data_IF_282858943797
#
_entry.id   IF_282858943797
#
_cell.length_a   1.000
_cell.length_b   1.000
_cell.length_c   1.000
_cell.angle_alpha   90.00
_cell.angle_beta   90.00
_cell.angle_gamma   90.00
#
_symmetry.space_group_name_H-M   'P 1'
#
loop_
_entity.id
_entity.type
_entity.pdbx_description
1 polymer ?
#
# COMPACT_ATOMS: atom_id res chain seq x y z
N UNK A 1 28.61 -24.43 23.21
CA UNK A 1 28.58 -23.11 23.32
C UNK A 1 28.87 -22.71 21.64
N UNK A 2 28.00 -23.28 20.49
CA UNK A 2 28.47 -22.74 18.79
C UNK A 2 27.72 -21.55 19.10
N UNK A 3 28.64 -20.46 18.77
CA UNK A 3 27.87 -19.30 18.65
C UNK A 3 27.38 -19.21 17.74
N UNK A 4 26.21 -18.52 17.21
CA UNK A 4 25.35 -18.08 16.06
C UNK A 4 25.95 -17.33 15.19
N UNK A 5 27.25 -17.39 14.55
CA UNK A 5 27.82 -16.40 13.61
C UNK A 5 26.65 -16.70 12.24
N UNK A 6 25.97 -15.20 12.67
CA UNK A 6 24.71 -14.98 11.45
C UNK A 6 26.08 -14.63 10.95
N UNK A 7 26.32 -14.71 9.30
CA UNK A 7 27.15 -13.89 8.53
C UNK A 7 26.20 -13.50 7.69
N UNK A 8 26.74 -12.02 7.92
CA UNK A 8 26.55 -10.60 6.76
C UNK A 8 25.51 -11.17 5.63
N UNK A 9 26.14 -12.31 4.53
CA UNK A 9 25.66 -12.78 3.59
C UNK A 9 24.66 -13.76 3.71
N UNK A 10 24.29 -14.46 4.48
CA UNK A 10 22.92 -14.88 4.62
C UNK A 10 21.55 -14.23 5.44
N UNK A 11 21.61 -13.21 6.37
CA UNK A 11 21.00 -11.79 6.59
C UNK A 11 20.76 -11.10 5.29
N UNK A 12 21.72 -11.27 3.94
CA UNK A 12 21.25 -10.14 3.09
C UNK A 12 19.89 -11.43 2.03
N UNK A 13 20.75 -12.56 2.23
CA UNK A 13 20.01 -13.90 1.22
C UNK A 13 18.80 -13.67 1.93
N UNK A 14 18.58 -14.09 3.17
CA UNK A 14 17.25 -14.12 3.64
C UNK A 14 16.34 -12.72 3.80
N UNK A 15 17.00 -11.71 3.44
CA UNK A 15 15.87 -10.57 3.16
C UNK A 15 15.46 -10.84 1.92
N UNK A 16 16.34 -10.95 1.10
CA UNK A 16 16.24 -10.94 -0.22
C UNK A 16 15.24 -11.79 -0.51
N UNK A 17 15.37 -13.03 -0.24
CA UNK A 17 14.05 -14.30 -0.35
C UNK A 17 13.12 -13.63 0.21
N UNK A 18 13.05 -12.98 1.44
CA UNK A 18 11.34 -12.68 1.97
C UNK A 18 11.14 -11.59 1.12
N UNK A 19 11.58 -10.36 0.43
CA UNK A 19 10.90 -9.61 -0.64
C UNK A 19 10.64 -10.41 -2.00
N UNK A 20 10.80 -11.18 -2.49
CA UNK A 20 10.78 -12.03 -3.49
C UNK A 20 9.70 -13.03 -2.97
N UNK A 21 9.53 -13.37 -1.63
CA UNK A 21 8.79 -14.22 -1.50
C UNK A 21 7.21 -13.29 -1.23
N UNK A 22 7.26 -11.88 -0.53
CA UNK A 22 6.16 -11.12 -0.43
C UNK A 22 5.95 -10.77 -1.56
N UNK A 23 6.41 -10.27 -2.75
CA UNK A 23 6.05 -9.43 -3.68
C UNK A 23 5.51 -10.75 -4.96
N UNK A 24 6.21 -12.16 -4.71
CA UNK A 24 5.66 -13.20 -5.59
C UNK A 24 3.85 -13.83 -4.86
N UNK A 25 3.36 -13.60 -3.51
CA UNK A 25 1.87 -13.48 -2.83
C UNK A 25 1.78 -12.62 -3.40
N UNK A 26 2.33 -11.26 -2.99
CA UNK A 26 1.13 -10.06 -3.67
C UNK A 26 0.54 -10.33 -4.78
N UNK A 27 1.67 -10.55 -5.94
CA UNK A 27 1.08 -11.23 -7.57
C UNK A 27 0.21 -11.83 -7.92
N UNK A 28 0.39 -13.12 -6.90
CA UNK A 28 -0.48 -14.14 -6.69
C UNK A 28 -2.51 -13.84 -6.32
N UNK A 29 -2.01 -12.84 -5.44
CA UNK A 29 -3.42 -12.64 -4.76
C UNK A 29 -3.69 -11.38 -6.11
N UNK A 30 -3.76 -10.65 -6.27
CA UNK A 30 -3.62 -9.64 -7.15
C UNK A 30 -4.37 -10.92 -8.69
N UNK A 31 -3.45 -11.53 -9.15
CA UNK A 31 -3.97 -12.43 -10.04
C UNK A 31 -5.37 -13.35 -9.70
N UNK A 32 -5.49 -13.70 -8.76
CA UNK A 32 -6.63 -14.44 -8.13
C UNK A 32 -7.69 -13.45 -7.94
N UNK A 33 -7.27 -12.35 -7.44
CA UNK A 33 -8.74 -11.52 -7.61
C UNK A 33 -9.18 -10.89 -8.53
N UNK A 34 -8.09 -10.62 -9.60
CA UNK A 34 -8.25 -10.51 -11.17
C UNK A 34 -9.28 -11.64 -11.68
N UNK A 35 -8.92 -12.69 -11.95
CA UNK A 35 -9.77 -13.82 -12.22
C UNK A 35 -11.01 -14.12 -11.29
N UNK A 36 -10.90 -13.88 -10.64
CA UNK A 36 -12.20 -14.32 -9.70
C UNK A 36 -13.43 -13.18 -10.19
N UNK A 37 -13.17 -11.95 -10.33
CA UNK A 37 -13.59 -11.02 -10.78
C UNK A 37 -14.06 -10.93 -12.14
N UNK A 38 -13.70 -11.69 -13.06
CA UNK A 38 -14.01 -12.29 -14.42
C UNK A 38 -14.65 -12.89 -14.88
N UNK A 39 -14.99 -13.62 -13.75
CA UNK A 39 -15.48 -15.51 -13.44
C UNK A 39 -16.53 -15.24 -12.83
N UNK A 40 -17.62 -14.16 -12.36
CA UNK A 40 -18.30 -13.70 -11.46
C UNK A 40 -19.51 -12.99 -12.72
N UNK A 41 -19.65 -13.45 -13.43
CA UNK A 41 -20.59 -12.72 -14.83
C UNK A 41 -21.79 -12.13 -14.06
N UNK A 42 -22.15 -12.13 -13.11
CA UNK A 42 -23.79 -11.79 -12.19
C UNK A 42 -24.13 -10.38 -11.97
N UNK A 43 -24.58 -9.91 -13.37
CA UNK A 43 -25.01 -8.10 -13.41
C UNK A 43 -24.39 -7.26 -12.06
N UNK A 44 -23.46 -7.15 -11.71
CA UNK A 44 -23.52 -6.15 -10.47
C UNK A 44 -21.81 -5.70 -11.58
N UNK A 45 -22.85 -4.07 -11.85
CA UNK A 45 -21.62 -3.36 -12.42
C UNK A 45 -19.87 -3.44 -11.26
N UNK A 46 -19.03 -3.25 -12.33
CA UNK A 46 -17.97 -2.92 -12.22
C UNK A 46 -17.82 -2.23 -10.78
N UNK A 47 -17.70 -2.63 -9.19
CA UNK A 47 -17.45 -1.58 -8.11
C UNK A 47 -16.05 -1.35 -8.54
N UNK A 48 -15.29 -0.36 -8.39
CA UNK A 48 -14.13 0.39 -8.64
C UNK A 48 -14.07 1.86 -8.39
N UNK A 49 -12.59 1.97 -7.38
CA UNK A 49 -12.52 3.36 -7.25
C UNK A 49 -11.21 3.58 -7.31
N UNK A 50 -10.48 4.73 -7.52
CA UNK A 50 -9.31 5.38 -7.48
C UNK A 50 -9.05 6.58 -7.14
N UNK A 51 -8.17 6.95 -6.30
CA UNK A 51 -7.82 8.26 -5.74
C UNK A 51 -6.44 8.83 -6.14
N UNK A 52 -6.51 9.73 -6.78
CA UNK A 52 -5.27 10.68 -7.48
C UNK A 52 -4.90 11.78 -6.52
N UNK A 53 -3.73 11.72 -5.94
CA UNK A 53 -3.15 12.67 -4.86
C UNK A 53 -2.44 14.06 -5.87
N UNK A 54 -3.38 15.04 -6.16
CA UNK A 54 -2.27 16.58 -6.70
C UNK A 54 -1.65 16.91 -5.62
N UNK A 55 -0.71 16.86 -4.88
CA UNK A 55 0.03 17.49 -4.02
C UNK A 55 -1.63 17.29 -2.71
N UNK A 56 -1.22 17.94 -1.91
CA UNK A 56 -2.70 17.60 -0.94
C UNK A 56 -3.80 17.23 -1.06
N UNK A 57 -4.12 17.69 -2.86
CA UNK A 57 -5.70 17.56 -2.95
C UNK A 57 -5.53 16.42 -3.60
N UNK A 58 -6.60 15.63 -2.74
CA UNK A 58 -7.26 14.44 -3.18
C UNK A 58 -8.33 14.75 -4.30
N UNK A 59 -8.16 13.75 -5.26
CA UNK A 59 -8.97 13.54 -6.52
C UNK A 59 -9.39 11.80 -6.60
N UNK A 60 -11.12 11.83 -6.23
CA UNK A 60 -11.67 10.56 -6.08
C UNK A 60 -12.39 10.14 -7.10
N UNK A 61 -12.20 8.76 -7.76
CA UNK A 61 -12.86 8.43 -8.59
C UNK A 61 -14.02 7.42 -8.06
N UNK A 62 -15.22 7.07 -8.58
CA UNK A 62 -15.54 5.59 -8.14
C UNK A 62 -16.99 5.68 -9.02
N UNK A 63 -16.94 4.51 -9.08
CA UNK A 63 -18.37 3.89 -9.66
C UNK A 63 -19.61 3.54 -8.67
N UNK A 64 -18.69 3.23 -7.18
CA UNK A 64 -20.05 3.06 -6.11
C UNK A 64 -19.60 4.29 -5.18
N UNK A 65 -20.34 4.75 -4.39
CA UNK A 65 -20.76 5.63 -3.48
C UNK A 65 -20.18 4.79 -2.14
N UNK A 66 -19.86 3.68 -1.77
CA UNK A 66 -19.37 2.85 -0.91
C UNK A 66 -17.79 2.77 -1.06
N UNK A 67 -17.19 2.55 -2.06
CA UNK A 67 -16.07 2.68 -2.77
C UNK A 67 -15.71 3.81 -2.53
N UNK A 68 -16.00 5.52 -2.86
CA UNK A 68 -16.35 6.35 -2.97
C UNK A 68 -15.76 7.18 -1.62
N UNK A 69 -16.62 6.57 -0.47
CA UNK A 69 -17.07 6.96 1.31
C UNK A 69 -15.76 6.38 1.11
N UNK A 70 -15.49 4.91 1.31
CA UNK A 70 -13.97 4.60 1.69
C UNK A 70 -12.83 5.42 1.29
N UNK A 71 -12.61 5.55 0.20
CA UNK A 71 -11.69 6.69 -0.64
C UNK A 71 -11.45 8.08 0.00
N UNK A 72 -12.41 8.57 0.65
CA UNK A 72 -12.52 9.83 1.11
C UNK A 72 -12.04 9.57 2.76
N UNK A 73 -11.97 8.39 3.44
CA UNK A 73 -11.86 8.48 4.88
C UNK A 73 -10.16 8.25 4.65
N UNK A 74 -10.04 6.85 3.49
CA UNK A 74 -8.41 6.80 3.03
C UNK A 74 -7.79 7.87 3.51
N UNK A 75 -8.13 9.28 2.23
CA UNK A 75 -7.49 10.09 1.72
C UNK A 75 -7.53 11.42 2.76
N UNK A 76 -8.48 11.81 3.99
CA UNK A 76 -8.06 12.50 5.12
C UNK A 76 -7.28 11.62 5.75
N UNK A 77 -7.19 10.84 5.95
CA UNK A 77 -5.88 10.03 7.27
C UNK A 77 -4.85 10.07 6.29
N UNK A 78 -4.95 9.39 5.25
CA UNK A 78 -3.43 10.02 4.66
C UNK A 78 -2.54 11.46 4.98
N UNK A 79 -4.02 12.67 4.37
CA UNK A 79 -3.69 14.06 4.15
C UNK A 79 -2.85 13.94 5.92
N UNK A 80 -3.88 13.60 6.87
CA UNK A 80 -3.15 13.93 8.52
C UNK A 80 -1.76 13.25 8.62
N UNK A 81 -1.41 11.79 8.16
CA UNK A 81 -0.39 11.01 8.43
C UNK A 81 1.04 12.30 7.33
N UNK A 82 0.25 12.26 6.27
CA UNK A 82 1.26 13.17 5.55
C UNK A 82 1.86 15.00 6.53
N UNK A 83 0.82 15.56 7.11
CA UNK A 83 0.80 16.95 7.43
C UNK A 83 1.34 17.03 8.65
N UNK A 84 1.23 15.48 9.88
CA UNK A 84 2.19 15.42 10.99
C UNK A 84 2.92 15.05 10.64
N UNK A 85 3.46 14.50 10.09
CA UNK A 85 4.99 13.93 9.71
C UNK A 85 5.70 15.11 8.80
N UNK A 86 5.12 15.62 8.07
CA UNK A 86 5.75 17.43 7.41
C UNK A 86 5.95 18.14 8.78
N UNK A 87 5.04 18.57 9.42
CA UNK A 87 5.59 19.65 10.53
C UNK A 87 6.31 19.05 11.53
N UNK A 88 6.48 17.31 12.14
CA UNK A 88 7.35 17.01 12.65
C UNK A 88 8.47 17.00 11.87
N UNK A 89 8.79 16.88 10.74
CA UNK A 89 10.15 16.88 10.60
C UNK A 89 10.54 18.22 10.25
N UNK A 90 9.67 19.11 9.81
CA UNK A 90 10.42 20.53 10.19
C UNK A 90 10.27 21.32 11.83
N UNK A 91 9.64 20.66 12.48
CA UNK A 91 10.24 20.92 14.05
C UNK A 91 11.17 20.66 14.42
N UNK A 92 12.05 19.59 13.77
CA UNK A 92 13.42 18.73 14.03
C UNK A 92 14.23 19.97 13.49
N UNK A 93 15.44 20.66 14.16
CA UNK A 93 15.91 21.12 13.85
C UNK A 93 17.27 20.84 12.64
N UNK A 94 17.63 22.09 12.27
CA UNK A 94 17.99 21.23 10.53
C UNK A 94 19.49 20.85 11.48
N UNK A 95 19.59 19.35 10.50
CA UNK A 95 21.05 18.74 11.28
C UNK A 95 21.83 19.18 10.13
N UNK A 96 22.89 20.29 10.52
CA UNK A 96 24.30 21.13 10.47
C UNK A 96 25.32 19.97 10.58
#
# INVERSE_FOLDING_TARGET
MAEIMVDFTAIFFIGLALVILGFAISIFAILMMVLRGLYTRSGGGIRGGGLIMIGPIPILFGTDRKTVKTLIILSIVLIIVVMTFTLLLASLPPIR
#
